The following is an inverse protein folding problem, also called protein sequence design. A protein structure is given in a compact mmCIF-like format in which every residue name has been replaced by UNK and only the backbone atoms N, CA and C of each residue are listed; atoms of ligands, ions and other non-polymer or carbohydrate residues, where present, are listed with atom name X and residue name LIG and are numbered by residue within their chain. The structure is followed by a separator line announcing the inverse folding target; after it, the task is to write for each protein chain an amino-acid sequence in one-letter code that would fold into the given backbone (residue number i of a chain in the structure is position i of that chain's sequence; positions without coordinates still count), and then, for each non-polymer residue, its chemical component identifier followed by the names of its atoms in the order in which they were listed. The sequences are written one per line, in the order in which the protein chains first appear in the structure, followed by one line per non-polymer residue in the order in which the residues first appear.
data_IF_221403737399
#
_entry.id   IF_221403737399
#
_cell.length_a   1.000
_cell.length_b   1.000
_cell.length_c   1.000
_cell.angle_alpha   90.00
_cell.angle_beta   90.00
_cell.angle_gamma   90.00
#
_symmetry.space_group_name_H-M   'P 1'
#
loop_
_entity.id
_entity.type
_entity.pdbx_description
1 polymer ?
#
# COMPACT_ATOMS: atom_id res chain seq x y z
N UNK A 1 -36.23 -47.94 -19.47
CA UNK A 1 -34.63 -48.18 -19.86
C UNK A 1 -33.70 -47.95 -18.66
N UNK A 2 -33.13 -48.82 -17.79
CA UNK A 2 -32.18 -48.67 -17.06
C UNK A 2 -30.50 -48.57 -17.45
N UNK A 3 -30.20 -47.33 -17.21
CA UNK A 3 -29.15 -46.74 -17.58
C UNK A 3 -28.45 -47.35 -16.43
N UNK A 4 -27.24 -48.19 -16.89
CA UNK A 4 -26.19 -48.93 -15.86
C UNK A 4 -25.23 -48.59 -16.65
N UNK A 5 -24.03 -47.56 -15.95
CA UNK A 5 -22.64 -47.05 -16.56
C UNK A 5 -22.57 -45.67 -16.64
N UNK A 6 -21.77 -45.34 -16.19
CA UNK A 6 -20.06 -45.82 -16.25
C UNK A 6 -19.20 -44.75 -15.25
N UNK A 7 -18.42 -44.96 -14.56
CA UNK A 7 -17.24 -44.51 -13.27
C UNK A 7 -17.45 -43.17 -12.97
N UNK A 8 -17.60 -43.23 -11.76
CA UNK A 8 -16.55 -41.92 -10.93
C UNK A 8 -15.15 -41.62 -11.75
N UNK A 9 -14.75 -40.64 -12.27
CA UNK A 9 -13.85 -40.44 -13.20
C UNK A 9 -12.97 -40.19 -11.87
N UNK A 10 -12.02 -40.69 -11.57
CA UNK A 10 -11.00 -40.64 -10.16
C UNK A 10 -10.05 -39.09 -11.35
N UNK A 11 -10.38 -38.13 -10.59
CA UNK A 11 -9.93 -36.62 -10.95
C UNK A 11 -8.49 -36.80 -10.92
N UNK A 12 -7.61 -36.28 -11.07
CA UNK A 12 -6.23 -35.65 -10.66
C UNK A 12 -5.96 -34.01 -11.30
N UNK A 13 -5.59 -33.39 -10.34
CA UNK A 13 -5.68 -31.78 -9.88
C UNK A 13 -3.70 -31.85 -10.44
N UNK A 14 -2.71 -31.31 -11.11
CA UNK A 14 -1.74 -30.90 -11.41
C UNK A 14 -1.09 -29.60 -11.32
N UNK A 15 -0.22 -29.38 -10.80
CA UNK A 15 0.05 -28.23 -10.54
C UNK A 15 1.28 -27.88 -10.86
N UNK A 16 1.71 -27.38 -11.62
CA UNK A 16 2.90 -26.42 -12.14
C UNK A 16 3.76 -25.44 -12.01
N UNK A 17 4.81 -24.96 -12.12
CA UNK A 17 5.52 -23.82 -12.20
C UNK A 17 7.11 -23.77 -13.09
N UNK A 18 6.88 -23.29 -13.73
CA UNK A 18 8.42 -23.39 -15.22
C UNK A 18 8.83 -22.18 -14.67
N UNK A 19 9.97 -22.13 -14.71
CA UNK A 19 11.33 -21.06 -14.71
C UNK A 19 12.49 -21.57 -14.93
N UNK A 20 13.40 -20.91 -15.48
CA UNK A 20 14.79 -21.30 -15.88
C UNK A 20 15.50 -21.82 -14.63
N UNK A 21 15.66 -21.58 -13.37
CA UNK A 21 15.68 -21.78 -12.20
C UNK A 21 14.70 -22.67 -11.19
N UNK A 22 13.77 -22.70 -11.24
CA UNK A 22 12.68 -23.60 -9.67
C UNK A 22 11.27 -24.26 -10.50
N UNK A 23 11.89 -24.96 -11.41
CA UNK A 23 10.96 -25.85 -12.02
C UNK A 23 10.24 -26.69 -10.49
N UNK A 24 8.76 -27.08 -10.39
CA UNK A 24 7.62 -27.31 -9.56
C UNK A 24 7.08 -28.07 -9.74
N UNK A 25 6.97 -29.69 -9.75
CA UNK A 25 5.48 -29.98 -10.16
C UNK A 25 5.09 -30.48 -8.54
N UNK A 26 3.77 -30.81 -8.91
CA UNK A 26 2.83 -31.50 -7.99
C UNK A 26 1.63 -31.95 -8.21
N UNK A 27 0.91 -33.23 -7.86
CA UNK A 27 -0.29 -33.65 -8.11
C UNK A 27 -0.91 -34.19 -7.00
N UNK A 28 -2.33 -34.36 -6.68
CA UNK A 28 -3.18 -34.82 -6.21
C UNK A 28 -5.08 -34.69 -6.61
N UNK A 29 -5.85 -35.38 -5.43
CA UNK A 29 -7.13 -35.12 -5.57
C UNK A 29 -7.72 -34.11 -5.45
N UNK A 30 -8.46 -33.73 -6.54
CA UNK A 30 -9.01 -32.36 -6.43
C UNK A 30 -9.42 -31.64 -4.99
N UNK A 31 -9.58 -30.88 -4.18
CA UNK A 31 -10.26 -30.13 -3.09
C UNK A 31 -9.51 -30.58 -2.14
N UNK A 32 -8.39 -31.24 -2.27
CA UNK A 32 -7.22 -31.55 -1.51
C UNK A 32 -5.76 -30.23 -1.51
N UNK A 33 -5.28 -29.90 -0.28
CA UNK A 33 -4.12 -29.23 -0.75
C UNK A 33 -3.10 -29.54 -1.57
N UNK A 34 -2.51 -29.26 -2.13
CA UNK A 34 -1.24 -29.39 -2.51
C UNK A 34 0.09 -29.03 -2.62
N UNK A 35 1.00 -29.74 -2.16
CA UNK A 35 2.69 -28.88 -1.60
C UNK A 35 3.42 -28.66 -2.72
N UNK A 36 3.28 -28.05 -3.45
CA UNK A 36 4.58 -27.55 -4.29
C UNK A 36 5.90 -26.80 -3.79
N UNK A 37 7.30 -27.97 -3.78
CA UNK A 37 8.05 -27.32 -3.49
C UNK A 37 9.10 -26.28 -4.53
N UNK A 38 9.54 -25.61 -3.86
CA UNK A 38 10.09 -24.64 -4.67
C UNK A 38 11.60 -24.38 -4.31
N UNK A 39 12.68 -24.92 -5.47
CA UNK A 39 13.80 -24.98 -4.88
C UNK A 39 14.68 -23.57 -5.27
N UNK A 40 15.23 -22.68 -3.73
CA UNK A 40 15.56 -21.38 -4.04
C UNK A 40 14.86 -20.25 -4.27
N UNK A 41 13.62 -20.19 -3.77
CA UNK A 41 12.54 -19.54 -3.77
C UNK A 41 13.08 -17.95 -4.17
N UNK A 42 12.71 -16.91 -5.07
CA UNK A 42 12.76 -15.54 -4.79
C UNK A 42 11.85 -15.04 -4.88
N UNK A 43 11.89 -13.95 -3.28
CA UNK A 43 11.13 -13.32 -3.01
C UNK A 43 10.44 -12.16 -3.80
N UNK A 44 8.97 -12.09 -3.47
CA UNK A 44 8.32 -11.26 -3.66
C UNK A 44 8.71 -9.66 -3.01
N UNK A 45 8.92 -8.55 -3.64
CA UNK A 45 9.26 -7.32 -3.08
C UNK A 45 8.71 -6.03 -3.87
N UNK A 46 9.16 -4.64 -3.17
CA UNK A 46 8.93 -3.63 -4.42
C UNK A 46 10.11 -3.65 -5.40
N UNK A 47 11.23 -3.57 -4.38
CA UNK A 47 12.28 -3.41 -5.81
C UNK A 47 12.57 -4.61 -6.42
N UNK A 48 11.92 -5.96 -6.00
CA UNK A 48 12.00 -7.44 -6.92
C UNK A 48 10.46 -7.70 -7.23
N UNK A 49 9.66 -7.51 -7.52
CA UNK A 49 8.58 -7.45 -7.73
C UNK A 49 8.29 -9.23 -8.63
N UNK A 50 8.95 -10.31 -8.27
CA UNK A 50 8.81 -11.34 -9.36
C UNK A 50 7.57 -12.31 -8.84
N UNK A 51 7.28 -12.96 -9.91
CA UNK A 51 5.83 -13.58 -10.40
C UNK A 51 5.83 -14.75 -10.42
N UNK A 52 5.40 -15.69 -10.26
CA UNK A 52 5.67 -17.13 -10.79
C UNK A 52 4.73 -17.49 -12.01
N UNK A 53 4.30 -17.69 -12.75
CA UNK A 53 3.62 -18.79 -13.37
C UNK A 53 3.10 -19.80 -13.06
N UNK A 54 2.03 -19.69 -12.45
CA UNK A 54 1.17 -21.13 -11.84
C UNK A 54 0.29 -21.71 -13.22
N UNK A 55 0.40 -22.67 -13.57
CA UNK A 55 -0.84 -24.05 -14.24
C UNK A 55 -1.39 -24.73 -13.58
N UNK A 56 -2.38 -24.72 -13.84
CA UNK A 56 -3.50 -25.78 -13.04
C UNK A 56 -4.07 -26.53 -14.32
N UNK A 57 -3.91 -28.23 -14.11
CA UNK A 57 -4.38 -28.71 -15.04
C UNK A 57 -5.40 -29.90 -14.17
N UNK A 58 -6.49 -29.65 -14.47
CA UNK A 58 -7.24 -30.95 -14.11
C UNK A 58 -7.58 -32.19 -15.56
N UNK A 59 -6.91 -33.84 -14.98
CA UNK A 59 -6.57 -34.96 -15.62
C UNK A 59 -7.71 -35.68 -15.40
N UNK A 60 -8.71 -36.65 -16.18
CA UNK A 60 -9.17 -37.96 -15.83
C UNK A 60 -7.87 -39.08 -15.61
N UNK A 61 -8.54 -40.40 -15.26
CA UNK A 61 -7.85 -41.69 -15.10
C UNK A 61 -7.15 -42.14 -16.25
N UNK A 62 -7.62 -41.52 -17.52
CA UNK A 62 -6.64 -41.93 -18.97
C UNK A 62 -5.45 -41.17 -18.81
N UNK A 63 -5.32 -40.15 -18.26
CA UNK A 63 -4.05 -38.64 -18.36
C UNK A 63 -4.51 -37.52 -19.29
N UNK A 64 -5.90 -37.62 -19.51
CA UNK A 64 -6.89 -36.90 -20.48
C UNK A 64 -6.70 -35.23 -20.21
N UNK A 65 -6.64 -34.38 -20.57
CA UNK A 65 -6.63 -33.15 -19.69
C UNK A 65 -8.45 -32.94 -19.72
N UNK A 66 -9.06 -32.37 -18.86
CA UNK A 66 -10.60 -32.12 -19.19
C UNK A 66 -10.63 -30.30 -18.79
N UNK A 67 -9.52 -29.94 -18.15
CA UNK A 67 -9.87 -28.14 -17.78
C UNK A 67 -7.92 -27.81 -17.89
N UNK A 68 -8.34 -26.30 -17.58
CA UNK A 68 -6.30 -25.81 -17.40
C UNK A 68 -6.79 -24.37 -17.31
N UNK A 69 -6.36 -23.66 -16.47
CA UNK A 69 -6.38 -22.65 -15.81
C UNK A 69 -5.19 -22.19 -14.98
N UNK A 70 -4.46 -20.76 -15.77
CA UNK A 70 -3.45 -20.27 -15.66
C UNK A 70 -3.35 -19.07 -14.47
N UNK A 71 -2.60 -18.62 -13.76
CA UNK A 71 -2.67 -17.88 -12.90
C UNK A 71 -0.88 -17.50 -12.71
N UNK A 72 -1.03 -16.88 -11.48
CA UNK A 72 0.36 -16.20 -10.93
C UNK A 72 0.38 -16.36 -9.11
N UNK A 73 1.63 -16.34 -8.54
CA UNK A 73 1.53 -15.87 -7.62
C UNK A 73 3.03 -15.05 -7.25
N UNK A 74 3.07 -14.48 -6.12
CA UNK A 74 4.14 -14.23 -5.44
C UNK A 74 4.68 -14.56 -4.38
N UNK A 75 5.71 -14.98 -3.53
CA UNK A 75 6.50 -15.32 -2.60
C UNK A 75 6.93 -14.27 -1.59
N UNK A 76 5.90 -13.84 -0.63
CA UNK A 76 6.43 -12.99 0.44
C UNK A 76 6.14 -12.94 1.81
N UNK A 77 6.91 -12.34 2.90
CA UNK A 77 6.34 -12.97 4.32
C UNK A 77 6.03 -11.10 4.78
N UNK A 78 4.53 -10.90 4.70
CA UNK A 78 4.69 -9.44 5.83
C UNK A 78 4.74 -9.99 7.67
N UNK A 79 4.92 -9.15 8.04
CA UNK A 79 4.73 -9.47 9.66
C UNK A 79 4.84 -8.16 10.77
N UNK A 80 4.57 -7.79 11.75
CA UNK A 80 5.14 -7.18 12.74
C UNK A 80 6.14 -7.83 13.61
N UNK A 81 7.13 -7.03 13.96
CA UNK A 81 8.17 -7.69 14.64
C UNK A 81 8.87 -6.53 15.03
N UNK A 82 10.41 -6.91 16.31
CA UNK A 82 10.57 -6.18 16.99
C UNK A 82 11.77 -5.90 16.39
N UNK A 83 12.73 -4.77 16.24
CA UNK A 83 13.60 -4.43 16.10
C UNK A 83 14.66 -4.14 17.02
N UNK A 84 16.49 -4.17 16.55
CA UNK A 84 16.84 -4.44 17.33
C UNK A 84 16.68 -3.44 18.78
N UNK A 85 16.22 -2.13 18.95
CA UNK A 85 15.64 -1.41 20.19
C UNK A 85 14.39 -2.21 20.93
N UNK A 86 13.88 -3.34 20.45
CA UNK A 86 12.70 -3.85 20.84
C UNK A 86 11.60 -2.96 20.33
N UNK A 87 11.02 -1.95 19.52
CA UNK A 87 10.31 -1.30 19.16
C UNK A 87 9.85 -2.31 17.78
N UNK A 88 8.32 -2.07 18.00
CA UNK A 88 7.59 -3.06 16.86
C UNK A 88 7.18 -2.10 15.40
N UNK A 89 8.48 -3.00 14.23
CA UNK A 89 7.92 -2.32 12.90
C UNK A 89 7.31 -3.40 11.87
N UNK A 90 6.90 -2.58 10.57
CA UNK A 90 6.36 -3.13 9.73
C UNK A 90 7.58 -4.23 8.56
N UNK A 91 7.62 -5.77 8.88
CA UNK A 91 8.47 -6.24 8.37
C UNK A 91 7.90 -6.99 7.08
N UNK A 92 8.58 -6.56 5.73
CA UNK A 92 8.59 -7.57 4.37
C UNK A 92 10.06 -8.42 4.22
N UNK A 93 9.52 -9.95 4.19
CA UNK A 93 10.70 -10.92 3.96
C UNK A 93 11.91 -10.50 5.37
N UNK A 94 11.73 -10.53 6.57
CA UNK A 94 12.21 -10.45 7.42
C UNK A 94 13.11 -9.36 7.62
N UNK A 95 13.36 -8.72 6.58
CA UNK A 95 13.54 -7.32 7.14
C UNK A 95 12.47 -5.58 7.79
N UNK A 96 13.04 -4.46 8.00
CA UNK A 96 11.94 -3.89 8.51
C UNK A 96 11.77 -3.22 7.24
N UNK A 97 10.91 -2.54 6.73
CA UNK A 97 11.07 -2.08 5.46
C UNK A 97 9.43 -0.75 5.92
N UNK A 98 9.81 0.52 5.64
CA UNK A 98 9.30 1.93 5.61
C UNK A 98 8.33 1.88 4.63
N UNK A 99 7.00 1.88 4.70
CA UNK A 99 6.06 1.92 4.06
C UNK A 99 5.58 3.54 4.16
N UNK A 100 6.34 3.98 2.63
CA UNK A 100 5.88 5.32 2.07
C UNK A 100 4.90 5.70 1.16
N UNK A 101 3.52 5.56 1.30
CA UNK A 101 2.44 5.35 0.15
C UNK A 101 1.79 7.18 -0.14
N UNK A 102 1.02 6.61 -1.09
CA UNK A 102 0.06 8.05 -1.14
C UNK A 102 -1.24 7.11 -1.09
N UNK A 103 -2.03 8.17 -0.78
CA UNK A 103 -3.67 7.65 -0.64
C UNK A 103 -3.95 7.52 -1.62
N UNK A 104 -4.62 6.50 -2.22
CA UNK A 104 -5.41 6.25 -3.55
C UNK A 104 -6.88 6.04 -4.17
N UNK A 105 -7.87 6.83 -4.21
CA UNK A 105 -9.35 7.02 -3.86
C UNK A 105 -9.96 6.33 -5.12
N UNK A 106 -9.22 6.64 -6.30
CA UNK A 106 -9.79 5.94 -7.58
C UNK A 106 -10.63 6.54 -8.06
N UNK A 107 -10.75 7.96 -8.20
CA UNK A 107 -11.64 8.70 -9.12
C UNK A 107 -10.97 9.27 -9.96
N UNK A 108 -12.30 8.65 -11.50
CA UNK A 108 -11.41 9.10 -12.63
C UNK A 108 -12.09 10.48 -12.78
N UNK A 109 -11.91 11.37 -13.90
CA UNK A 109 -12.63 12.28 -14.99
C UNK A 109 -13.95 12.11 -15.43
N UNK A 110 -13.87 10.98 -16.13
CA UNK A 110 -14.77 10.48 -17.40
C UNK A 110 -15.50 9.44 -16.92
N UNK A 111 -14.96 8.69 -15.77
CA UNK A 111 -15.66 7.38 -15.89
C UNK A 111 -16.14 7.60 -14.10
N UNK A 112 -15.67 8.13 -13.31
CA UNK A 112 -15.79 8.27 -12.00
C UNK A 112 -14.86 7.06 -10.88
N UNK A 113 -15.55 6.23 -10.69
CA UNK A 113 -15.28 4.81 -10.35
C UNK A 113 -14.57 4.12 -11.40
N UNK A 114 -14.58 4.47 -12.34
CA UNK A 114 -14.13 3.57 -13.45
C UNK A 114 -13.07 3.89 -14.27
N UNK A 115 -11.56 3.00 -14.25
CA UNK A 115 -10.81 4.03 -15.12
C UNK A 115 -11.08 3.29 -16.35
N UNK A 116 -10.52 4.27 -17.23
CA UNK A 116 -11.06 4.45 -18.45
C UNK A 116 -10.04 3.16 -19.58
N UNK A 117 -9.01 3.11 -19.20
CA UNK A 117 -8.33 1.98 -19.34
C UNK A 117 -7.08 1.10 -18.69
N UNK A 118 -6.23 -0.17 -19.38
CA UNK A 118 -5.66 -0.57 -18.38
C UNK A 118 -4.25 0.29 -18.51
N UNK A 119 -4.09 1.17 -18.93
CA UNK A 119 -2.81 1.62 -19.46
C UNK A 119 -2.92 3.44 -18.35
N UNK A 120 -4.08 3.64 -18.12
CA UNK A 120 -4.30 4.33 -17.44
C UNK A 120 -4.32 3.54 -15.84
N UNK A 121 -4.42 2.70 -15.63
CA UNK A 121 -4.47 2.17 -14.17
C UNK A 121 -2.99 1.88 -13.97
N UNK A 122 -2.16 1.51 -14.93
CA UNK A 122 -0.56 1.54 -15.01
C UNK A 122 0.17 2.99 -14.84
N UNK A 123 -0.18 3.77 -15.28
CA UNK A 123 -0.05 5.27 -15.37
C UNK A 123 -0.09 5.88 -14.08
N UNK A 124 -1.11 5.89 -13.34
CA UNK A 124 -0.86 5.98 -11.74
C UNK A 124 -0.46 5.17 -10.97
N UNK A 125 -0.33 3.82 -10.96
CA UNK A 125 0.44 3.05 -10.05
C UNK A 125 2.38 3.55 -10.51
N UNK A 126 2.31 3.43 -11.37
CA UNK A 126 3.79 3.81 -12.38
C UNK A 126 4.45 5.47 -11.85
N UNK A 127 3.16 6.30 -12.07
CA UNK A 127 3.84 7.68 -11.71
C UNK A 127 3.95 7.62 -10.14
N UNK A 128 3.34 6.83 -8.95
CA UNK A 128 3.66 7.05 -7.64
C UNK A 128 5.09 6.19 -7.98
N UNK A 129 5.09 4.87 -7.83
CA UNK A 129 6.85 4.02 -7.84
C UNK A 129 7.65 5.09 -8.62
N UNK A 130 7.86 6.07 -9.36
CA UNK A 130 8.95 6.90 -10.04
C UNK A 130 8.59 8.07 -8.84
N UNK A 131 7.66 8.48 -8.54
CA UNK A 131 8.09 9.12 -6.97
C UNK A 131 8.85 8.69 -6.06
N UNK A 132 8.61 7.83 -6.18
CA UNK A 132 9.54 6.73 -4.57
C UNK A 132 9.33 6.32 -3.93
N UNK A 133 7.67 6.29 -3.85
CA UNK A 133 6.31 5.90 -3.16
C UNK A 133 6.56 3.88 -3.48
N UNK A 134 5.94 3.13 -2.29
CA UNK A 134 6.31 1.67 -2.32
C UNK A 134 5.19 1.08 -1.51
N UNK A 135 4.27 2.27 -1.75
CA UNK A 135 2.60 1.88 -0.75
C UNK A 135 1.72 2.64 -1.84
N UNK A 136 0.88 2.41 -2.34
CA UNK A 136 -0.82 2.54 -1.95
C UNK A 136 -2.03 1.97 -1.34
N UNK A 137 -2.57 3.36 -0.27
CA UNK A 137 -3.85 2.47 0.24
C UNK A 137 -4.91 2.84 -0.66
N UNK A 138 -5.39 1.88 -0.58
CA UNK A 138 -6.67 1.96 -2.15
C UNK A 138 -7.86 2.82 -0.95
N UNK A 139 -7.90 4.00 -0.80
CA UNK A 139 -9.20 4.22 -0.19
C UNK A 139 -10.64 3.61 -0.01
N UNK A 140 -11.04 3.12 0.77
CA UNK A 140 -12.49 2.75 1.15
C UNK A 140 -13.25 2.30 -0.31
N UNK A 141 -12.41 1.47 -1.12
CA UNK A 141 -12.58 1.21 -2.47
C UNK A 141 -12.41 -0.25 -2.55
N UNK A 142 -12.73 -1.04 -3.70
CA UNK A 142 -12.33 -2.39 -4.24
C UNK A 142 -11.91 -1.96 -5.53
N UNK A 143 -11.07 -1.93 -6.21
CA UNK A 143 -10.82 -1.76 -7.75
C UNK A 143 -10.75 -3.34 -8.66
N UNK A 144 -10.47 -2.95 -10.06
CA UNK A 144 -11.00 -4.07 -10.78
C UNK A 144 -9.35 -5.21 -10.21
N UNK A 145 -9.59 -6.49 -10.67
CA UNK A 145 -8.78 -7.43 -10.32
C UNK A 145 -7.20 -6.77 -11.40
N UNK A 146 -7.21 -6.51 -12.51
CA UNK A 146 -6.27 -6.01 -13.04
C UNK A 146 -5.54 -4.89 -12.81
N UNK A 147 -6.20 -4.11 -11.45
CA UNK A 147 -5.49 -3.08 -10.61
C UNK A 147 -4.28 -3.47 -9.71
N UNK A 148 -4.92 -4.59 -8.95
CA UNK A 148 -3.92 -5.39 -8.48
C UNK A 148 -2.94 -6.41 -8.71
N UNK A 149 -3.43 -6.28 -9.92
CA UNK A 149 -2.15 -7.69 -11.11
C UNK A 149 -1.49 -6.61 -10.88
N UNK A 150 -1.28 -5.71 -11.39
CA UNK A 150 -0.63 -3.88 -11.87
C UNK A 150 0.20 -3.75 -10.76
N UNK A 151 -0.25 -3.70 -9.66
CA UNK A 151 0.40 -3.54 -8.27
C UNK A 151 1.05 -4.55 -8.38
N UNK A 152 1.18 -5.65 -8.47
CA UNK A 152 2.08 -7.09 -8.54
C UNK A 152 2.93 -7.50 -9.22
N UNK A 153 3.03 -7.00 -10.34
CA UNK A 153 3.84 -6.91 -11.50
C UNK A 153 4.97 -5.83 -11.33
N UNK A 154 4.57 -4.50 -11.12
CA UNK A 154 4.91 -3.58 -10.64
C UNK A 154 5.67 -2.84 -9.36
N UNK A 155 5.58 -3.97 -8.58
CA UNK A 155 5.63 -3.91 -7.18
C UNK A 155 5.65 -2.96 -6.39
N UNK A 156 4.69 -2.52 -6.48
CA UNK A 156 3.60 -1.59 -5.02
C UNK A 156 2.56 -2.36 -4.44
N UNK A 157 3.08 -1.88 -2.91
CA UNK A 157 2.60 -2.44 -1.80
C UNK A 157 0.96 -1.96 -1.76
N UNK A 158 0.06 -2.87 -0.93
CA UNK A 158 -1.55 -2.65 -1.03
C UNK A 158 -1.97 -2.48 0.51
N UNK A 159 -2.59 -1.36 0.64
CA UNK A 159 -3.41 -1.23 2.12
C UNK A 159 -5.25 -1.26 1.47
N UNK A 160 -5.75 -2.82 1.56
CA UNK A 160 -6.86 -2.60 1.18
C UNK A 160 -7.81 -2.21 2.10
N UNK A 161 -8.82 -1.12 1.49
CA UNK A 161 -9.62 -0.80 3.26
C UNK A 161 -11.16 -0.85 2.15
N UNK A 162 -11.80 -1.60 3.19
CA UNK A 162 -13.00 -2.41 3.05
C UNK A 162 -14.15 -0.71 2.52
N UNK A 163 -15.17 -0.34 1.05
CA UNK A 163 -15.62 0.61 1.52
C UNK A 163 -17.09 0.57 2.02
N UNK A 164 -16.77 1.83 3.22
CA UNK A 164 -17.34 2.76 4.29
C UNK A 164 -19.21 2.54 3.91
N UNK A 165 -20.01 1.87 4.63
CA UNK A 165 -20.97 1.91 5.01
C UNK A 165 -21.86 2.35 6.04
N UNK A 166 -22.83 2.80 6.20
CA UNK A 166 -23.44 3.48 7.03
C UNK A 166 -23.97 2.38 8.37
N UNK A 167 -24.14 1.27 7.93
CA UNK A 167 -24.07 -0.08 8.95
C UNK A 167 -24.87 0.20 10.13
N UNK A 168 -26.53 1.09 9.77
CA UNK A 168 -27.16 1.16 10.78
C UNK A 168 -28.04 0.58 11.30
N UNK A 169 -27.86 -0.62 10.16
CA UNK A 169 -28.85 -1.97 10.65
C UNK A 169 -28.53 -3.21 10.88
N UNK A 170 -29.24 -3.62 11.47
CA UNK A 170 -28.57 -5.49 11.16
C UNK A 170 -28.01 -6.08 10.06
N UNK A 171 -29.28 -6.33 9.03
CA UNK A 171 -29.20 -6.41 7.59
C UNK A 171 -27.63 -5.84 7.19
N UNK A 172 -27.89 -4.76 6.98
CA UNK A 172 -26.97 -3.89 6.27
C UNK A 172 -25.15 -4.23 6.65
N UNK A 173 -25.00 -4.65 8.09
CA UNK A 173 -24.22 -5.23 8.94
C UNK A 173 -23.57 -6.74 8.12
N UNK A 174 -25.12 -7.55 8.40
CA UNK A 174 -24.70 -8.76 7.97
C UNK A 174 -24.04 -8.45 6.41
N UNK A 175 -24.42 -7.66 5.20
CA UNK A 175 -23.87 -7.40 3.98
C UNK A 175 -22.63 -7.10 3.85
N UNK A 176 -22.23 -6.09 4.67
CA UNK A 176 -20.69 -5.90 5.10
C UNK A 176 -19.68 -6.87 5.49
N UNK A 177 -20.22 -7.66 6.01
CA UNK A 177 -19.35 -9.23 6.81
C UNK A 177 -19.71 -10.25 5.75
N UNK A 178 -20.61 -10.09 4.84
CA UNK A 178 -20.50 -10.84 3.66
C UNK A 178 -19.45 -10.57 2.53
N UNK A 179 -19.61 -9.35 1.78
CA UNK A 179 -18.90 -8.46 0.86
C UNK A 179 -17.21 -8.34 1.90
N UNK A 180 -17.01 -7.94 2.99
CA UNK A 180 -15.96 -8.37 2.95
C UNK A 180 -15.35 -9.57 2.68
N UNK A 181 -15.86 -10.86 3.30
CA UNK A 181 -15.14 -11.72 2.92
C UNK A 181 -15.50 -11.86 1.78
N UNK A 182 -16.02 -11.83 0.50
CA UNK A 182 -15.78 -11.44 -0.96
C UNK A 182 -14.82 -11.21 -1.72
N UNK A 183 -14.09 -9.34 -0.80
CA UNK A 183 -13.18 -8.74 -0.87
C UNK A 183 -11.82 -9.54 -0.65
N UNK A 184 -11.99 -10.40 0.48
CA UNK A 184 -10.39 -11.06 1.30
C UNK A 184 -10.50 -12.26 0.03
N UNK A 185 -11.03 -13.00 -0.33
CA UNK A 185 -11.31 -14.63 -1.13
C UNK A 185 -10.98 -13.59 -2.39
N UNK A 186 -11.49 -12.81 -3.02
CA UNK A 186 -10.89 -11.96 -4.13
C UNK A 186 -9.73 -11.87 -4.32
N UNK A 187 -9.17 -11.40 -3.20
CA UNK A 187 -7.92 -10.81 -3.21
C UNK A 187 -6.81 -11.30 -2.69
N UNK A 188 -6.98 -12.64 -2.15
CA UNK A 188 -6.10 -13.30 -1.39
C UNK A 188 -4.90 -13.66 -2.26
N UNK A 189 -4.94 -13.87 -3.38
CA UNK A 189 -3.96 -14.38 -4.17
C UNK A 189 -2.51 -13.67 -4.59
N UNK A 190 -2.90 -11.65 -4.23
CA UNK A 190 -2.20 -10.44 -4.85
C UNK A 190 -1.08 -10.49 -3.65
N UNK A 191 0.13 -10.84 -4.16
CA UNK A 191 1.02 -10.36 -3.16
C UNK A 191 1.42 -8.53 -3.00
N UNK A 192 0.66 -7.76 -3.62
CA UNK A 192 0.73 -6.47 -3.41
C UNK A 192 -0.07 -6.21 -1.98
N UNK A 193 -0.89 -6.71 -2.10
CA UNK A 193 -1.88 -6.71 -0.35
C UNK A 193 -1.13 -7.52 0.53
N UNK A 194 -0.86 -6.26 1.30
CA UNK A 194 -0.31 -6.50 2.69
C UNK A 194 -1.16 -6.31 4.03
N UNK A 195 -1.89 -5.23 3.97
CA UNK A 195 -2.86 -5.36 4.40
C UNK A 195 -4.20 -4.80 4.44
N UNK A 196 -5.01 -5.26 5.11
CA UNK A 196 -6.41 -5.05 5.32
C UNK A 196 -7.18 -4.24 6.36
N UNK A 197 -7.79 -2.94 5.82
CA UNK A 197 -8.04 -1.98 6.69
C UNK A 197 -10.22 -2.42 6.80
N UNK A 198 -10.48 -3.11 7.55
CA UNK A 198 -12.13 -2.94 7.81
C UNK A 198 -12.60 -1.76 7.69
N UNK A 199 -11.93 -0.38 8.63
CA UNK A 199 -12.56 0.50 8.52
C UNK A 199 -11.85 1.72 8.88
N UNK A 200 -12.53 3.42 8.01
CA UNK A 200 -11.47 4.61 7.87
C UNK A 200 -12.07 5.55 9.34
N UNK A 201 -11.45 5.84 9.86
CA UNK A 201 -11.99 7.28 10.69
C UNK A 201 -13.31 7.05 11.48
N UNK A 202 -13.83 5.89 11.99
CA UNK A 202 -15.35 5.16 12.35
C UNK A 202 -16.38 4.98 11.77
N UNK A 203 -16.41 5.55 9.98
CA UNK A 203 -17.26 5.70 9.63
C UNK A 203 -17.96 3.80 9.24
N UNK A 204 -19.15 4.20 9.72
CA UNK A 204 -19.87 3.22 10.03
C UNK A 204 -19.46 1.89 10.15
N UNK A 205 -18.43 2.28 11.41
CA UNK A 205 -17.71 1.13 12.28
C UNK A 205 -18.52 -0.33 13.51
N UNK A 206 -18.53 -1.04 13.25
CA UNK A 206 -18.94 -1.96 14.29
C UNK A 206 -18.33 -3.03 14.67
N UNK A 207 -18.06 -3.61 15.91
CA UNK A 207 -17.58 -5.11 16.01
C UNK A 207 -16.31 -4.97 15.37
N UNK A 208 -15.82 -4.45 15.52
CA UNK A 208 -14.34 -4.04 15.02
C UNK A 208 -13.30 -5.13 15.64
N UNK A 209 -13.28 -5.55 17.24
CA UNK A 209 -12.40 -6.18 17.61
C UNK A 209 -12.88 -7.77 17.27
N UNK A 210 -14.38 -8.44 16.42
CA UNK A 210 -14.57 -9.21 16.10
C UNK A 210 -14.13 -9.15 14.36
N UNK A 211 -13.91 -8.01 13.75
CA UNK A 211 -13.62 -8.31 12.04
C UNK A 211 -12.12 -8.50 12.45
N UNK A 212 -10.98 -8.12 13.21
CA UNK A 212 -10.17 -8.12 13.27
C UNK A 212 -9.30 -10.59 13.52
N UNK A 213 -10.38 -10.62 14.24
CA UNK A 213 -10.42 -11.91 14.33
C UNK A 213 -11.05 -12.60 13.44
N UNK A 214 -11.66 -12.40 12.53
CA UNK A 214 -12.25 -12.73 11.48
C UNK A 214 -11.66 -12.75 10.29
N UNK A 215 -10.74 -11.45 10.33
CA UNK A 215 -9.80 -11.39 8.92
C UNK A 215 -8.62 -12.24 9.13
N UNK A 216 -8.18 -12.40 10.43
CA UNK A 216 -6.97 -12.86 10.48
C UNK A 216 -7.68 -14.36 10.20
N UNK A 217 -8.59 -14.92 10.64
CA UNK A 217 -9.06 -16.57 10.22
C UNK A 217 -8.90 -16.85 8.45
N UNK A 218 -9.64 -15.72 8.38
CA UNK A 218 -9.72 -16.01 6.42
C UNK A 218 -8.64 -15.73 5.61
N UNK A 219 -7.81 -14.71 5.90
CA UNK A 219 -6.37 -14.62 5.61
C UNK A 219 -5.38 -14.19 7.11
N UNK A 220 -4.57 -15.65 7.59
CA UNK A 220 -3.16 -15.13 8.17
C UNK A 220 -2.28 -14.81 7.81
N UNK A 221 -1.93 -14.43 6.78
CA UNK A 221 -0.51 -14.22 5.84
C UNK A 221 -0.75 -12.78 5.82
N UNK A 222 -1.87 -11.64 6.20
CA UNK A 222 -1.62 -10.32 6.05
C UNK A 222 -2.02 -9.61 7.17
N UNK A 223 -1.18 -8.57 7.37
CA UNK A 223 -1.64 -7.41 8.57
C UNK A 223 -3.30 -6.81 8.43
N UNK A 224 -3.87 -6.77 9.44
CA UNK A 224 -5.26 -5.87 9.82
C UNK A 224 -4.51 -4.60 10.54
N UNK A 225 -5.18 -3.47 10.31
CA UNK A 225 -5.30 -2.23 10.70
C UNK A 225 -7.01 -2.07 10.93
N UNK A 226 -7.42 -2.04 12.32
CA UNK A 226 -8.87 -2.12 12.35
C UNK A 226 -9.43 -0.60 12.56
N UNK A 227 -8.92 0.32 12.55
CA UNK A 227 -9.39 1.18 12.18
C UNK A 227 -8.80 2.25 11.88
N UNK A 228 -8.21 2.52 10.51
CA UNK A 228 -7.37 3.42 9.72
C UNK A 228 -7.91 4.75 10.68
N UNK A 229 -6.69 5.49 10.92
CA UNK A 229 -7.08 7.13 11.56
C UNK A 229 -7.23 7.43 13.04
N UNK A 230 -8.47 7.29 13.07
CA UNK A 230 -9.38 7.49 14.87
C UNK A 230 -9.74 5.89 14.97
N UNK A 231 -10.72 5.85 16.33
CA UNK A 231 -11.40 4.85 16.54
C UNK A 231 -11.10 4.10 16.97
N UNK A 232 -9.48 3.71 16.99
CA UNK A 232 -9.07 2.76 17.59
C UNK A 232 -9.67 1.18 18.47
N UNK A 233 -9.78 0.11 18.31
CA UNK A 233 -10.48 -0.70 19.33
C UNK A 233 -9.34 -1.36 20.14
N UNK A 234 -7.96 -1.09 20.18
CA UNK A 234 -6.81 -1.74 20.77
C UNK A 234 -6.46 -3.13 19.81
N UNK A 235 -7.34 -3.75 18.91
CA UNK A 235 -6.83 -4.82 18.10
C UNK A 235 -6.37 -4.83 16.75
N UNK A 236 -6.00 -5.98 16.06
CA UNK A 236 -5.17 -5.59 14.60
C UNK A 236 -3.37 -5.35 14.95
N UNK A 237 -2.55 -5.16 13.99
CA UNK A 237 -1.13 -5.42 14.62
C UNK A 237 -0.44 -3.95 14.08
N UNK A 238 -1.64 -2.96 13.66
CA UNK A 238 -0.94 -1.56 13.95
C UNK A 238 -2.04 -0.61 14.60
N UNK A 239 -1.44 0.31 15.69
CA UNK A 239 -2.09 1.53 15.75
C UNK A 239 -2.02 2.77 14.73
N UNK A 240 -2.92 3.59 13.96
CA UNK A 240 -3.38 4.05 13.06
C UNK A 240 -3.40 5.61 13.33
N UNK A 241 -3.18 6.34 13.77
CA UNK A 241 -3.41 8.26 13.14
C UNK A 241 -3.59 8.70 11.87
N UNK A 242 -4.59 9.72 11.99
CA UNK A 242 -4.27 10.85 10.74
C UNK A 242 -3.76 12.37 11.21
N UNK A 243 -3.41 12.67 10.43
CA UNK A 243 -2.71 14.48 10.62
C UNK A 243 -2.63 14.85 9.79
N UNK A 244 -3.59 16.08 9.84
CA UNK A 244 -3.46 17.02 8.78
C UNK A 244 -2.97 18.81 9.24
N UNK A 245 -1.58 19.17 8.71
CA UNK A 245 -0.99 18.17 7.37
C UNK A 245 0.37 18.27 7.84
N UNK A 246 0.94 18.53 9.09
CA UNK A 246 1.80 17.97 9.49
C UNK A 246 2.29 16.50 10.40
N UNK A 247 3.19 15.69 9.95
CA UNK A 247 2.85 14.04 10.17
C UNK A 247 3.02 14.07 11.51
N UNK A 248 2.18 13.17 12.54
CA UNK A 248 2.75 12.29 13.45
C UNK A 248 3.15 11.26 13.74
N UNK A 249 3.35 10.38 15.11
CA UNK A 249 3.09 9.46 15.54
C UNK A 249 2.38 9.04 16.68
N UNK A 250 1.77 7.83 16.42
CA UNK A 250 0.88 7.35 17.82
C UNK A 250 2.37 7.09 19.08
N UNK A 251 2.14 7.44 20.11
CA UNK A 251 2.90 7.05 21.17
C UNK A 251 2.94 5.54 21.12
N UNK A 252 4.24 5.32 22.27
CA UNK A 252 4.70 3.71 22.38
C UNK A 252 3.09 3.35 23.54
N UNK A 253 2.92 3.81 24.37
CA UNK A 253 1.88 3.57 25.01
C UNK A 253 0.36 3.35 24.30
N UNK A 254 0.00 4.38 23.79
CA UNK A 254 -1.04 3.71 22.59
C UNK A 254 -1.44 2.68 21.57
N UNK A 255 -0.03 2.80 21.39
CA UNK A 255 0.48 1.64 20.55
C UNK A 255 0.13 0.24 21.15
N UNK A 256 1.48 0.04 22.80
CA UNK A 256 1.11 -1.06 23.01
C UNK A 256 2.87 -1.30 22.45
N UNK A 257 2.78 -2.99 23.06
CA UNK A 257 4.17 -3.62 22.69
C UNK A 257 4.22 -3.91 21.47
N UNK A 258 3.35 -4.12 21.02
CA UNK A 258 3.42 -5.36 19.51
C UNK A 258 2.55 -4.95 18.66
N UNK A 259 2.39 -3.91 18.94
CA UNK A 259 1.56 -3.32 17.37
C UNK A 259 2.54 -1.89 16.75
N UNK A 260 2.36 -2.34 15.45
CA UNK A 260 3.53 -1.58 15.01
C UNK A 260 3.11 -0.02 14.65
N UNK A 261 3.48 1.17 14.74
CA UNK A 261 2.83 2.55 14.45
C UNK A 261 2.57 2.98 13.43
N UNK A 262 1.69 3.92 12.78
CA UNK A 262 1.42 4.04 11.45
C UNK A 262 0.96 5.18 11.40
N UNK A 263 0.76 5.98 10.17
CA UNK A 263 0.13 7.26 9.94
C UNK A 263 -0.37 7.04 8.63
N UNK A 264 -1.97 6.83 8.88
CA UNK A 264 -2.67 6.25 7.26
C UNK A 264 -3.06 7.27 6.93
N UNK A 265 -2.92 8.48 7.05
CA UNK A 265 -2.86 10.08 6.13
C UNK A 265 -2.74 11.53 7.04
N UNK A 266 -1.65 11.86 6.13
CA UNK A 266 -1.61 13.34 6.32
C UNK A 266 -0.88 13.72 5.09
N UNK A 267 -0.30 15.20 5.38
CA UNK A 267 -0.21 16.27 4.45
C UNK A 267 -1.67 16.78 3.96
N UNK A 268 -2.12 16.40 2.48
CA UNK A 268 -3.08 17.37 2.10
C UNK A 268 -2.98 18.43 2.03
N UNK A 269 -1.73 18.86 1.13
CA UNK A 269 -1.23 20.12 0.73
C UNK A 269 -1.77 20.23 -1.02
N UNK A 270 -2.41 21.36 -0.91
CA UNK A 270 -3.82 21.47 -2.09
C UNK A 270 -3.17 22.66 -2.94
N UNK A 271 -2.57 22.09 -4.44
CA UNK A 271 -2.44 22.94 -5.40
C UNK A 271 -3.28 23.35 -6.51
N UNK A 272 -4.24 24.54 -6.42
CA UNK A 272 -5.05 24.45 -7.92
C UNK A 272 -4.58 24.85 -9.20
N UNK A 273 -4.85 24.12 -10.22
CA UNK A 273 -3.95 24.58 -11.34
C UNK A 273 -5.20 24.49 -12.58
N UNK A 274 -5.07 25.97 -12.81
CA UNK A 274 -5.64 26.35 -13.54
C UNK A 274 -6.06 25.55 -15.01
N UNK A 275 -7.76 25.24 -15.18
CA UNK A 275 -7.76 24.37 -16.13
C UNK A 275 -7.33 22.89 -15.91
N UNK A 276 -7.23 22.57 -14.80
CA UNK A 276 -7.11 21.03 -14.83
C UNK A 276 -7.58 20.28 -13.26
N UNK A 277 -8.49 20.85 -13.09
CA UNK A 277 -9.51 21.28 -11.26
C UNK A 277 -11.00 20.55 -12.24
N UNK A 278 -11.39 19.93 -11.51
CA UNK A 278 -12.60 19.88 -12.14
C UNK A 278 -14.13 20.62 -12.00
N UNK A 279 -13.69 21.36 -10.77
CA UNK A 279 -15.16 22.76 -10.28
C UNK A 279 -14.65 24.11 -10.49
N UNK A 280 -13.61 24.56 -11.44
CA UNK A 280 -12.39 25.32 -11.71
C UNK A 280 -11.56 25.97 -10.17
N UNK A 281 -12.01 25.69 -9.31
CA UNK A 281 -11.62 26.02 -8.16
C UNK A 281 -11.77 24.58 -7.15
N UNK A 282 -10.60 24.15 -6.15
CA UNK A 282 -10.84 23.17 -5.06
C UNK A 282 -10.29 23.35 -4.00
N UNK A 283 -10.55 22.67 -3.14
CA UNK A 283 -9.66 23.00 -1.72
C UNK A 283 -8.78 21.88 -0.84
N UNK A 284 -7.99 22.37 -0.12
CA UNK A 284 -7.13 21.30 0.57
C UNK A 284 -6.72 21.61 1.46
N UNK A 285 -5.84 20.47 2.85
CA UNK A 285 -5.95 21.02 3.86
C UNK A 285 -4.89 22.27 4.31
N UNK A 286 -4.21 22.41 3.39
CA UNK A 286 -3.47 23.79 3.30
C UNK A 286 -3.07 23.95 1.63
N UNK A 287 -3.95 25.14 1.28
CA UNK A 287 -3.44 25.80 0.20
C UNK A 287 -2.59 26.52 -0.07
N UNK A 288 -1.62 26.07 -1.17
CA UNK A 288 -0.15 26.13 -1.60
C UNK A 288 -0.36 27.30 -2.92
N UNK A 289 0.21 28.20 -3.31
CA UNK A 289 -0.14 29.08 -4.16
C UNK A 289 0.46 28.56 -5.67
N UNK A 290 1.60 27.75 -5.80
CA UNK A 290 2.34 27.55 -6.65
C UNK A 290 3.12 26.01 -6.38
N UNK A 291 3.36 25.28 -7.50
CA UNK A 291 4.49 23.90 -7.64
C UNK A 291 5.78 24.04 -6.61
N UNK A 292 6.58 25.38 -6.96
CA UNK A 292 7.68 25.66 -5.93
C UNK A 292 7.18 25.44 -4.97
N UNK A 293 6.13 25.79 -4.52
CA UNK A 293 5.88 26.07 -2.78
C UNK A 293 5.42 24.83 -2.47
N UNK A 294 4.58 24.20 -3.24
CA UNK A 294 4.16 22.63 -3.06
C UNK A 294 5.51 21.58 -2.52
N UNK A 295 6.29 21.56 -3.53
CA UNK A 295 7.46 21.00 -3.15
C UNK A 295 8.23 20.97 -2.59
N UNK A 296 8.36 22.68 -2.02
CA UNK A 296 9.35 22.60 -0.57
C UNK A 296 8.75 22.26 0.66
N UNK A 297 7.32 22.36 0.49
CA UNK A 297 6.24 22.24 2.09
C UNK A 297 5.86 21.03 1.59
N UNK A 298 6.34 19.94 0.38
CA UNK A 298 6.04 18.45 0.69
C UNK A 298 7.46 17.78 1.02
N UNK A 299 8.52 18.92 0.85
CA UNK A 299 9.91 18.36 1.46
C UNK A 299 10.27 18.25 2.67
N UNK A 300 9.42 19.88 3.16
CA UNK A 300 9.64 20.00 4.74
C UNK A 300 8.67 18.84 5.51
N UNK A 301 7.35 18.40 4.46
CA UNK A 301 6.60 17.11 5.51
C UNK A 301 7.63 16.18 5.36
N UNK A 302 8.01 15.23 4.51
CA UNK A 302 8.82 14.52 4.68
C UNK A 302 10.00 13.91 5.54
N UNK A 303 10.56 15.45 5.04
CA UNK A 303 11.78 15.41 6.26
C UNK A 303 11.18 15.07 8.20
N UNK A 304 10.10 15.67 8.37
CA UNK A 304 9.52 15.31 9.53
C UNK A 304 9.45 13.99 10.08
N UNK A 305 9.44 13.07 9.12
CA UNK A 305 9.05 11.80 9.58
C UNK A 305 10.45 11.01 10.00
N UNK A 306 11.60 11.54 9.28
CA UNK A 306 12.61 10.83 9.72
C UNK A 306 12.55 10.83 11.27
N UNK A 307 12.93 12.13 12.30
CA UNK A 307 12.65 11.36 13.25
C UNK A 307 11.65 10.69 14.18
N UNK A 308 10.48 10.87 13.45
CA UNK A 308 9.19 10.02 13.45
C UNK A 308 9.57 8.14 13.45
N UNK A 309 10.08 8.24 11.67
CA UNK A 309 10.92 6.72 12.22
C UNK A 309 11.93 6.21 13.35
N UNK A 310 12.47 7.07 13.22
CA UNK A 310 14.01 6.60 13.98
C UNK A 310 13.79 6.95 15.35
N UNK A 311 12.93 7.59 16.17
CA UNK A 311 13.10 8.23 17.56
C UNK A 311 11.44 7.59 18.13
N UNK A 312 10.31 7.75 17.63
CA UNK A 312 8.94 7.50 17.84
C UNK A 312 8.60 6.49 17.24
N UNK A 313 9.20 5.33 16.32
CA UNK A 313 9.33 4.05 15.87
C UNK A 313 8.35 4.05 14.86
N UNK A 314 8.30 5.30 13.90
CA UNK A 314 6.95 4.69 13.08
C UNK A 314 7.09 4.05 11.79
N UNK A 315 6.41 3.67 11.41
CA UNK A 315 6.70 2.24 10.45
C UNK A 315 6.12 2.66 9.24
N UNK A 316 4.86 3.46 8.86
CA UNK A 316 4.81 3.69 8.01
C UNK A 316 3.89 4.85 7.99
N UNK A 317 3.75 5.82 6.69
CA UNK A 317 3.30 7.46 6.59
C UNK A 317 2.95 7.50 4.82
N UNK A 318 1.86 7.58 4.95
CA UNK A 318 0.20 7.55 3.42
C UNK A 318 0.25 9.15 3.63
N UNK A 319 0.97 9.61 2.37
CA UNK A 319 0.29 10.89 2.19
C UNK A 319 -0.98 10.89 1.20
N UNK A 320 -1.49 12.09 1.78
CA UNK A 320 -3.05 12.38 0.86
C UNK A 320 -2.80 13.66 0.25
N UNK A 321 -3.02 13.13 -1.02
CA UNK A 321 -3.45 12.21 -1.85
C UNK A 321 -2.92 11.80 -3.39
N UNK A 322 -2.47 10.54 -4.26
CA UNK A 322 -1.82 10.59 -5.34
C UNK A 322 -2.68 11.61 -6.62
N UNK A 323 -4.33 11.64 -6.99
CA UNK A 323 -4.47 12.52 -7.95
C UNK A 323 -5.50 13.56 -7.00
N UNK A 324 -5.22 14.92 -7.69
CA UNK A 324 -7.24 15.32 -7.29
C UNK A 324 -8.31 14.29 -7.26
N UNK A 325 -9.17 14.45 -6.45
CA UNK A 325 -10.64 14.41 -6.91
C UNK A 325 -11.51 15.14 -6.41
N UNK A 326 -12.01 15.02 -7.30
CA UNK A 326 -12.96 16.25 -7.74
C UNK A 326 -13.41 17.64 -7.39
N UNK A 327 -13.46 18.06 -6.13
CA UNK A 327 -13.33 19.72 -5.22
C UNK A 327 -11.86 19.29 -4.44
N UNK A 328 -11.63 18.02 -4.33
CA UNK A 328 -10.53 17.80 -3.08
C UNK A 328 -9.26 17.69 -4.07
N UNK A 329 -8.37 18.93 -4.55
CA UNK A 329 -7.22 19.24 -5.10
C UNK A 329 -5.52 19.11 -4.19
N UNK A 330 -5.74 17.82 -3.27
CA UNK A 330 -4.72 17.26 -2.41
C UNK A 330 -3.58 16.78 -3.02
N UNK A 331 -3.84 16.19 -4.39
CA UNK A 331 -2.94 15.21 -5.51
C UNK A 331 -2.09 15.83 -5.64
N UNK A 332 -0.81 15.00 -5.83
CA UNK A 332 0.49 15.28 -6.29
C UNK A 332 -0.01 15.14 -8.12
N UNK A 333 -0.94 14.73 -8.74
CA UNK A 333 -1.13 14.42 -9.78
C UNK A 333 -2.67 15.18 -9.80
N UNK A 334 -2.87 16.40 -11.24
CA UNK A 334 -4.25 16.89 -11.65
C UNK A 334 -5.33 15.67 -11.53
N UNK A 335 -6.51 16.09 -11.26
CA UNK A 335 -7.97 15.53 -11.67
C UNK A 335 -7.54 14.62 -12.95
N UNK A 336 -7.61 15.40 -14.12
CA UNK A 336 -7.24 14.65 -15.70
C UNK A 336 -6.07 13.80 -16.12
N UNK A 337 -5.23 14.06 -15.05
CA UNK A 337 -3.79 13.43 -14.48
C UNK A 337 -3.30 13.70 -15.72
N UNK A 338 -3.48 14.94 -16.09
CA UNK A 338 -2.13 15.64 -17.35
C UNK A 338 -1.02 16.12 -16.81
N UNK A 339 -1.37 16.48 -15.59
CA UNK A 339 -0.06 17.35 -14.90
C UNK A 339 0.46 16.70 -13.27
N UNK A 340 1.74 16.41 -13.77
CA UNK A 340 2.58 16.25 -11.94
C UNK A 340 2.40 17.91 -11.67
N UNK A 341 2.05 18.10 -10.52
CA UNK A 341 2.06 19.22 -9.97
C UNK A 341 3.57 19.48 -9.51
N UNK A 342 4.42 18.60 -8.97
CA UNK A 342 5.81 18.89 -8.53
C UNK A 342 6.75 17.82 -9.02
N UNK A 343 8.04 18.39 -9.62
CA UNK A 343 8.99 17.01 -10.10
C UNK A 343 9.15 15.98 -9.86
N UNK A 344 8.88 14.52 -10.22
CA UNK A 344 9.07 13.17 -9.87
C UNK A 344 10.53 13.07 -9.61
N UNK A 345 10.97 13.58 -10.46
CA UNK A 345 12.68 13.08 -10.22
C UNK A 345 13.39 13.80 -8.62
N UNK A 346 12.65 14.58 -8.74
CA UNK A 346 13.17 15.28 -6.89
C UNK A 346 12.25 14.89 -5.98
N UNK A 347 11.42 14.59 -6.33
CA UNK A 347 10.05 13.17 -4.83
C UNK A 347 10.97 12.50 -4.72
N UNK A 348 11.35 11.52 -5.95
CA UNK A 348 11.70 10.52 -5.74
C UNK A 348 13.36 10.34 -4.48
N UNK A 349 14.23 11.41 -5.35
CA UNK A 349 15.10 11.80 -4.38
C UNK A 349 14.90 11.92 -2.57
N UNK A 350 13.90 12.81 -2.63
CA UNK A 350 13.69 13.18 -1.24
C UNK A 350 13.18 11.88 -0.50
N UNK A 351 11.75 10.62 -1.14
CA UNK A 351 11.28 9.62 -0.79
C UNK A 351 12.66 8.33 -0.32
N UNK A 352 13.24 8.42 -1.03
CA UNK A 352 14.79 7.41 -0.71
C UNK A 352 15.85 7.83 -0.25
N UNK A 353 15.51 8.98 0.77
CA UNK A 353 16.08 9.44 1.64
C UNK A 353 16.87 10.13 1.22
N UNK A 354 17.68 11.03 0.08
CA UNK A 354 18.79 11.22 -0.64
C UNK A 354 18.33 12.97 -0.11
N UNK A 355 18.63 13.40 0.76
CA UNK A 355 18.61 14.82 0.79
C UNK A 355 19.96 15.42 1.43
N UNK A 356 19.97 16.07 0.86
CA UNK A 356 21.20 17.20 1.17
C UNK A 356 21.04 17.81 2.96
N UNK A 357 22.13 17.44 3.31
CA UNK A 357 21.12 17.92 4.65
C UNK A 357 20.81 19.38 4.42
N UNK A 358 19.34 20.10 4.79
CA UNK A 358 19.36 21.31 5.07
C UNK A 358 20.14 21.61 6.30
N UNK A 359 20.29 22.96 6.32
CA UNK A 359 20.75 23.48 7.60
C UNK A 359 20.06 23.88 8.24
N UNK A 360 19.67 23.78 9.42
CA UNK A 360 18.43 23.65 10.55
C UNK A 360 18.20 25.17 10.36
N UNK A 361 17.00 25.39 9.45
CA UNK A 361 16.30 26.91 9.37
C UNK A 361 15.81 27.24 11.41
N UNK A 362 16.89 27.65 12.06
CA UNK A 362 16.90 28.66 12.67
C UNK A 362 16.92 30.08 11.49
N UNK A 363 15.97 30.35 12.05
CA UNK A 363 15.41 31.43 10.85
C UNK A 363 15.43 32.23 10.01
N UNK A 364 15.34 32.82 9.03
CA UNK A 364 15.86 33.70 8.16
C UNK A 364 16.18 34.98 9.01
N UNK A 365 17.45 34.69 9.68
CA UNK A 365 18.09 36.43 10.21
C UNK A 365 19.31 36.49 9.15
N UNK A 366 19.37 37.54 8.88
CA UNK A 366 20.69 38.02 8.07
C UNK A 366 22.08 38.11 9.23
N UNK A 367 22.75 37.13 8.96
CA UNK A 367 23.65 37.67 10.39
C UNK A 367 25.13 37.31 9.05
N UNK A 368 25.93 38.34 8.63
CA UNK A 368 26.55 38.43 8.03
C UNK A 368 28.09 37.15 7.95
N UNK A 369 27.95 36.56 8.90
CA UNK A 369 28.28 35.34 8.87
C UNK A 369 27.46 34.37 10.32
N UNK A 370 27.24 32.92 9.29
CA UNK A 370 26.35 32.23 10.40
C UNK A 370 27.63 30.73 10.78
N UNK A 371 27.73 30.53 12.13
CA UNK A 371 28.04 28.90 11.98
C UNK A 371 26.86 27.81 11.48
N UNK A 372 27.10 27.51 10.46
CA UNK A 372 26.36 25.94 9.78
C UNK A 372 27.67 24.71 10.04
N UNK A 373 26.53 24.18 10.99
CA UNK A 373 27.42 22.41 11.65
C UNK A 373 26.77 22.06 10.47
N UNK A 374 27.14 21.48 9.75
CA UNK A 374 27.04 20.57 9.02
C UNK A 374 26.95 18.71 10.36
N UNK A 375 25.74 18.16 10.30
CA UNK A 375 26.16 16.50 10.48
C UNK A 375 25.65 15.74 10.09
N UNK A 376 26.83 14.52 9.90
CA UNK A 376 26.72 13.14 9.06
C UNK A 376 25.62 12.69 9.99
N UNK A 377 24.83 11.87 9.47
CA UNK A 377 24.07 10.73 9.82
C UNK A 377 24.29 9.72 10.02
N UNK A 378 25.35 9.10 9.29
CA UNK A 378 26.58 8.13 9.44
C UNK A 378 28.15 8.03 9.47
N UNK A 379 28.23 7.18 9.85
CA UNK A 379 29.48 7.36 10.87
C UNK A 379 30.67 6.93 9.53
N UNK A 380 31.13 8.08 9.24
CA UNK A 380 32.26 8.20 8.21
C UNK A 380 32.25 8.60 6.52
N UNK A 381 30.93 8.63 6.89
CA UNK A 381 30.65 10.08 5.35
C UNK A 381 31.00 11.45 5.45
N UNK A 382 31.24 11.09 4.07
CA UNK A 382 32.47 12.50 3.52
C UNK A 382 31.23 13.21 3.42
N UNK A 383 31.00 14.38 3.69
CA UNK A 383 29.84 15.79 3.10
C UNK A 383 30.95 16.37 2.01
N UNK A 384 30.66 16.58 1.10
CA UNK A 384 31.20 17.70 -0.25
C UNK A 384 30.11 18.55 -0.35
N UNK A 385 30.53 20.18 -0.60
CA UNK A 385 29.96 20.70 -0.48
C UNK A 385 30.99 21.90 -1.52
N UNK A 386 29.77 22.44 -2.90
CA UNK A 386 30.74 23.78 -2.91
C UNK A 386 30.15 25.12 -2.59
N UNK A 387 30.84 25.82 -2.43
CA UNK A 387 30.02 27.52 -2.40
C UNK A 387 30.23 27.89 -3.70
N UNK A 388 28.83 28.45 -3.80
CA UNK A 388 28.55 29.28 -4.97
C UNK A 388 29.21 30.41 -4.82
N UNK A 389 30.65 31.15 -5.63
CA UNK A 389 30.64 32.29 -5.76
C UNK A 389 29.25 33.09 -6.42
#
# INVERSE_FOLDING_TARGET
AQVQGERRRDLKLIARVNGENFNAESAGRPGTPLLLRISNPRAWSPDDPFLYDLELELVDDAGNSIDKVKGYFGLRKISVEKDAAGVPRLYLNNEPLFQLGLLDQGYWPDGLYTAPTDEALIHDIATAKNMGFNLLRKHVKVEPQRWYYHCDRLGMLVWQDMPSAANNSESSRKKFRVEMKAMVDALFNHPSVVMWVPFNEGWGQFNTDRFVVELKNWDPTRLVDNASGWTDSGFGDVMDIHSYPEPKAPSAEEAGPDRARVLGEFGGLGLNIKGHTWAGKGWGYELIPSSEGLMKAYEDLIWQLLPLNREAGLSAAVYTQLSDIEEENNGLVTYDRLLVKIDPVIVKKINAGYLTPRPDRLGSFFYKKAPVAFRTLKEGATIRYKLGE
#
